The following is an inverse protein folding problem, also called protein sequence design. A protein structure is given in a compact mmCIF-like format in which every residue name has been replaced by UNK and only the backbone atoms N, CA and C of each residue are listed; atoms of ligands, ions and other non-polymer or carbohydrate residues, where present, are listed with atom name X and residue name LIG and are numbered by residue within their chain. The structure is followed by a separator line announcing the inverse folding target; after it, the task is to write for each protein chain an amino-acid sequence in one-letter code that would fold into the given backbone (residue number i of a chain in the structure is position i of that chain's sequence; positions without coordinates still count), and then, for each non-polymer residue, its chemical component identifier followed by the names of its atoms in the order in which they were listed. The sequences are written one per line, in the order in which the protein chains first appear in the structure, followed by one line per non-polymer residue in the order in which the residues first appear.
data_IF_079083316749
#
_entry.id   IF_079083316749
#
_cell.length_a   1.000
_cell.length_b   1.000
_cell.length_c   1.000
_cell.angle_alpha   90.00
_cell.angle_beta   90.00
_cell.angle_gamma   90.00
#
_symmetry.space_group_name_H-M   'P 1'
#
loop_
_entity.id
_entity.type
_entity.pdbx_description
1 polymer ?
#
# COMPACT_ATOMS: atom_id res chain seq x y z
N UNK A 1 -29.12 16.24 -45.31
CA UNK A 1 -28.97 16.35 -44.19
C UNK A 1 -28.69 14.74 -43.15
N UNK A 2 -27.59 14.44 -42.97
CA UNK A 2 -27.25 13.47 -42.11
C UNK A 2 -27.50 13.00 -41.13
N UNK A 3 -28.76 12.26 -40.56
CA UNK A 3 -28.80 12.18 -38.95
C UNK A 3 -27.72 11.53 -38.71
N UNK A 4 -27.35 11.42 -37.57
CA UNK A 4 -26.26 10.99 -36.99
C UNK A 4 -27.23 10.47 -36.00
N UNK A 5 -27.02 9.01 -36.13
CA UNK A 5 -27.33 7.61 -35.24
C UNK A 5 -26.72 8.06 -34.22
N UNK A 6 -27.32 8.23 -33.11
CA UNK A 6 -26.30 8.06 -31.43
C UNK A 6 -26.65 6.52 -31.15
N UNK A 7 -25.60 6.27 -31.62
CA UNK A 7 -25.58 4.72 -30.75
C UNK A 7 -25.49 4.72 -29.31
N UNK A 8 -26.59 4.44 -28.56
CA UNK A 8 -26.51 4.28 -27.11
C UNK A 8 -25.93 3.31 -26.29
N UNK A 9 -25.52 3.48 -25.19
CA UNK A 9 -24.70 2.64 -24.17
C UNK A 9 -24.73 1.35 -24.59
N UNK A 10 -24.40 0.39 -25.52
CA UNK A 10 -23.87 -0.74 -26.07
C UNK A 10 -23.84 -1.34 -24.38
N UNK A 11 -24.06 -2.54 -23.94
CA UNK A 11 -24.01 -3.37 -23.27
C UNK A 11 -22.37 -3.42 -22.97
N UNK A 12 -21.50 -3.59 -21.78
CA UNK A 12 -19.93 -3.76 -21.62
C UNK A 12 -19.53 -4.69 -22.62
N UNK A 13 -18.65 -4.94 -23.13
CA UNK A 13 -17.99 -6.08 -23.60
C UNK A 13 -17.32 -7.03 -22.91
N UNK A 14 -17.14 -8.50 -23.03
CA UNK A 14 -16.74 -9.37 -22.11
C UNK A 14 -15.37 -9.25 -21.35
N UNK A 15 -14.14 -7.96 -21.79
CA UNK A 15 -12.48 -7.47 -21.52
C UNK A 15 -13.36 -6.36 -20.80
N UNK A 16 -14.23 -5.67 -21.26
CA UNK A 16 -14.40 -4.32 -20.38
C UNK A 16 -15.37 -5.34 -18.92
N UNK A 17 -15.93 -6.12 -18.88
CA UNK A 17 -16.06 -6.76 -17.97
C UNK A 17 -15.47 -7.68 -17.13
N UNK A 18 -14.87 -7.85 -17.43
CA UNK A 18 -13.45 -8.90 -16.74
C UNK A 18 -12.67 -7.74 -16.27
N UNK A 19 -12.26 -6.53 -16.64
CA UNK A 19 -11.21 -5.78 -16.52
C UNK A 19 -11.78 -5.07 -15.35
N UNK A 20 -13.38 -4.48 -15.19
CA UNK A 20 -14.28 -3.85 -14.44
C UNK A 20 -13.84 -5.04 -12.77
N UNK A 21 -13.89 -6.38 -12.66
CA UNK A 21 -13.92 -7.85 -11.84
C UNK A 21 -12.42 -7.38 -11.18
N UNK A 22 -11.58 -7.11 -12.38
CA UNK A 22 -10.42 -7.29 -11.60
C UNK A 22 -9.92 -6.44 -11.30
N UNK A 23 -9.84 -5.13 -11.23
CA UNK A 23 -10.14 -3.81 -11.03
C UNK A 23 -10.53 -3.89 -9.10
N UNK A 24 -12.20 -4.35 -9.30
CA UNK A 24 -12.77 -4.53 -8.32
C UNK A 24 -12.64 -5.24 -7.18
N UNK A 25 -11.12 -6.65 -7.60
CA UNK A 25 -10.69 -7.38 -7.05
C UNK A 25 -9.18 -7.11 -6.46
N UNK A 26 -8.88 -6.03 -7.21
CA UNK A 26 -7.55 -4.99 -6.46
C UNK A 26 -8.24 -3.94 -5.58
N UNK A 27 -8.75 -3.70 -5.43
CA UNK A 27 -9.41 -2.69 -4.62
C UNK A 27 -9.84 -3.28 -3.25
N UNK A 28 -10.51 -4.54 -3.45
CA UNK A 28 -10.93 -5.28 -2.39
C UNK A 28 -9.73 -5.74 -1.57
N UNK A 29 -9.04 -6.30 -2.49
CA UNK A 29 -7.69 -7.10 -1.50
C UNK A 29 -7.04 -6.04 -0.96
N UNK A 30 -6.61 -4.63 -1.81
CA UNK A 30 -5.69 -3.63 -1.17
C UNK A 30 -6.28 -3.22 0.30
N UNK A 31 -7.97 -3.13 0.61
CA UNK A 31 -8.48 -2.25 1.12
C UNK A 31 -8.34 -3.78 2.55
N UNK A 32 -8.76 -4.51 2.11
CA UNK A 32 -8.13 -5.94 3.11
C UNK A 32 -6.83 -5.88 4.03
N UNK A 33 -5.60 -5.68 3.15
CA UNK A 33 -4.48 -5.27 3.64
C UNK A 33 -4.30 -4.53 4.39
N UNK A 34 -5.11 -3.27 4.00
CA UNK A 34 -4.89 -1.88 4.99
C UNK A 34 -5.61 -1.70 6.05
N UNK A 35 -6.84 -2.47 6.05
CA UNK A 35 -7.60 -3.07 7.37
C UNK A 35 -7.24 -3.89 8.40
N UNK A 36 -6.51 -4.90 7.81
CA UNK A 36 -5.33 -5.73 8.56
C UNK A 36 -4.06 -4.90 9.23
N UNK A 37 -3.66 -4.03 8.64
CA UNK A 37 -2.52 -3.27 9.14
C UNK A 37 -2.87 -2.05 10.14
N UNK A 38 -3.99 -1.96 9.82
CA UNK A 38 -4.72 -0.82 10.73
C UNK A 38 -4.95 -1.74 12.16
N UNK A 39 -5.47 -3.39 12.39
CA UNK A 39 -5.76 -3.80 12.69
C UNK A 39 -4.55 -4.04 13.72
N UNK A 40 -3.51 -4.59 13.02
CA UNK A 40 -2.39 -4.86 13.84
C UNK A 40 -2.02 -3.71 14.63
N UNK A 41 -2.02 -2.63 14.49
CA UNK A 41 -1.89 -1.49 15.20
C UNK A 41 -3.12 -0.85 15.81
N UNK A 42 -4.04 -1.06 15.85
CA UNK A 42 -5.03 -0.27 16.91
C UNK A 42 -5.59 -1.59 17.57
N UNK A 43 -5.71 -2.46 17.31
CA UNK A 43 -6.02 -3.69 18.18
C UNK A 43 -4.91 -4.81 19.04
N UNK A 44 -4.03 -4.78 18.38
CA UNK A 44 -2.99 -5.60 18.85
C UNK A 44 -1.48 -4.79 19.18
N UNK A 45 -1.93 -3.31 19.51
CA UNK A 45 -1.20 -2.44 19.63
C UNK A 45 0.76 -2.13 19.42
N UNK A 46 0.83 -2.57 18.17
CA UNK A 46 2.17 -3.25 17.30
C UNK A 46 2.43 -1.87 16.68
N UNK A 47 2.89 -1.00 16.73
CA UNK A 47 3.65 0.30 16.32
C UNK A 47 3.77 0.15 14.78
N UNK A 48 3.57 0.27 13.46
CA UNK A 48 4.43 0.63 12.67
C UNK A 48 5.67 1.25 12.50
N UNK A 49 6.29 0.78 12.20
CA UNK A 49 8.12 1.45 11.49
C UNK A 49 8.14 2.58 10.27
N UNK A 50 8.94 3.27 10.18
CA UNK A 50 8.40 3.84 9.16
C UNK A 50 8.41 3.50 7.54
N UNK A 51 9.11 2.48 7.68
CA UNK A 51 9.00 1.62 5.84
C UNK A 51 7.29 0.92 6.45
N UNK A 52 7.08 0.52 7.20
CA UNK A 52 6.06 0.22 7.45
C UNK A 52 5.06 1.13 7.07
N UNK A 53 4.57 2.47 6.98
CA UNK A 53 4.05 3.63 7.28
C UNK A 53 4.23 4.25 5.43
N UNK A 54 5.53 4.14 4.81
CA UNK A 54 5.44 4.50 3.50
C UNK A 54 5.09 3.16 2.71
N UNK A 55 5.10 2.50 3.11
CA UNK A 55 4.00 0.66 2.18
C UNK A 55 2.83 0.80 2.58
N UNK A 56 1.92 1.47 3.36
CA UNK A 56 0.61 1.72 3.34
C UNK A 56 0.45 2.85 2.18
N UNK A 57 1.04 3.50 1.80
CA UNK A 57 0.75 5.39 1.11
C UNK A 57 0.08 4.46 -0.88
N UNK A 58 0.84 2.91 -1.41
CA UNK A 58 0.80 2.66 -2.28
C UNK A 58 -1.32 1.84 -1.92
N UNK A 59 -1.54 1.55 -1.10
CA UNK A 59 -2.79 1.02 -1.14
C UNK A 59 -3.58 1.84 -0.42
N UNK A 60 -3.52 3.16 -0.05
CA UNK A 60 -3.92 4.58 -0.07
C UNK A 60 -4.48 5.50 -1.54
N UNK A 61 -3.55 4.63 -2.26
CA UNK A 61 -3.59 5.38 -3.66
C UNK A 61 -4.39 4.34 -4.72
N UNK A 62 -3.81 2.85 -3.83
CA UNK A 62 -4.28 1.49 -5.49
C UNK A 62 -6.17 1.74 -4.98
N UNK A 63 -6.53 1.88 -3.92
CA UNK A 63 -7.99 2.04 -3.55
C UNK A 63 -8.44 2.61 -4.25
N UNK A 64 -8.71 3.90 -4.18
CA UNK A 64 -9.64 4.98 -5.00
C UNK A 64 -9.42 4.59 -6.39
N UNK A 65 -8.01 4.65 -6.89
CA UNK A 65 -7.87 4.05 -8.10
C UNK A 65 -8.31 2.89 -8.87
N UNK A 66 -8.67 2.11 -7.93
CA UNK A 66 -8.70 0.45 -8.69
C UNK A 66 -10.33 0.43 -8.93
N UNK A 67 -10.82 1.59 -7.80
CA UNK A 67 -12.77 2.09 -7.90
C UNK A 67 -12.92 2.35 -9.25
N UNK A 68 -11.95 3.75 -9.22
CA UNK A 68 -12.09 4.40 -10.46
C UNK A 68 -12.28 3.50 -11.68
N UNK A 69 -11.43 2.41 -11.70
CA UNK A 69 -10.63 1.30 -13.06
C UNK A 69 -11.88 0.85 -13.08
N UNK A 70 -12.55 0.11 -12.14
CA UNK A 70 -13.45 -0.64 -12.40
C UNK A 70 -15.14 0.44 -12.64
N UNK A 71 -15.52 1.29 -12.21
CA UNK A 71 -16.26 1.81 -13.04
C UNK A 71 -16.14 2.37 -14.32
N UNK A 72 -15.26 3.03 -14.59
CA UNK A 72 -14.86 2.92 -15.57
C UNK A 72 -15.32 1.82 -16.62
N UNK A 73 -14.74 0.69 -16.89
CA UNK A 73 -14.95 -0.13 -16.92
C UNK A 73 -16.34 -0.56 -16.99
N UNK A 74 -16.91 -0.85 -16.16
CA UNK A 74 -18.19 -1.10 -16.28
C UNK A 74 -19.23 -0.23 -17.05
N UNK A 75 -18.76 1.06 -17.37
CA UNK A 75 -19.61 2.05 -17.73
C UNK A 75 -19.08 1.81 -19.39
N UNK A 76 -18.33 1.20 -20.09
CA UNK A 76 -17.69 0.79 -21.16
C UNK A 76 -16.63 2.20 -21.48
N UNK A 77 -15.79 2.66 -20.33
CA UNK A 77 -14.95 4.20 -20.62
C UNK A 77 -13.74 3.22 -21.69
N UNK A 78 -13.45 4.27 -22.39
CA UNK A 78 -12.07 4.41 -23.80
C UNK A 78 -11.35 3.60 -23.11
N UNK A 79 -11.11 2.18 -23.97
CA UNK A 79 -9.62 1.03 -23.63
C UNK A 79 -8.92 1.85 -22.64
N UNK A 80 -8.06 3.04 -23.61
CA UNK A 80 -6.94 3.42 -23.33
C UNK A 80 -7.20 4.01 -21.76
N UNK A 81 -8.30 4.55 -21.59
CA UNK A 81 -8.39 5.07 -20.00
C UNK A 81 -8.56 3.95 -18.98
N UNK A 82 -8.81 2.32 -19.01
CA UNK A 82 -8.76 1.78 -18.83
C UNK A 82 -7.49 0.95 -18.74
N UNK A 83 -6.79 0.98 -19.63
CA UNK A 83 -5.23 0.22 -19.59
C UNK A 83 -4.58 1.06 -19.11
N UNK A 84 -4.70 2.46 -19.02
CA UNK A 84 -3.49 3.14 -18.32
C UNK A 84 -4.13 3.18 -16.59
N UNK A 85 -5.18 3.55 -16.16
CA UNK A 85 -5.51 2.88 -15.02
C UNK A 85 -4.97 1.66 -14.47
N UNK A 86 -4.92 0.79 -15.39
CA UNK A 86 -4.33 -0.48 -14.95
C UNK A 86 -3.28 -0.48 -14.67
N UNK A 87 -2.38 0.18 -15.69
CA UNK A 87 -0.76 0.37 -15.90
C UNK A 87 -0.23 0.88 -14.70
N UNK A 88 -0.81 2.64 -13.91
CA UNK A 88 -0.96 2.83 -12.78
C UNK A 88 -1.09 1.95 -11.95
N UNK A 89 -1.58 1.01 -11.77
CA UNK A 89 -1.91 0.67 -10.80
C UNK A 89 -1.29 -1.21 -10.83
N UNK A 90 -0.29 -1.22 -11.90
CA UNK A 90 0.92 -2.18 -11.73
C UNK A 90 1.59 -1.40 -11.22
N UNK A 91 2.33 -0.23 -12.05
CA UNK A 91 3.08 0.42 -11.32
C UNK A 91 3.52 0.63 -9.68
N UNK A 92 2.37 0.92 -9.39
CA UNK A 92 2.40 1.13 -7.74
C UNK A 92 2.18 -0.13 -7.06
N UNK A 93 2.18 -1.34 -7.42
CA UNK A 93 1.78 -2.63 -6.97
C UNK A 93 3.76 -3.20 -7.24
N UNK A 94 3.75 -2.66 -8.43
CA UNK A 94 5.53 -2.91 -8.61
C UNK A 94 6.35 -2.25 -7.42
N UNK A 95 5.82 -0.85 -7.27
CA UNK A 95 7.28 0.10 -6.49
C UNK A 95 6.81 -0.61 -5.12
N UNK A 96 5.70 -0.77 -4.49
CA UNK A 96 5.38 -1.55 -3.16
C UNK A 96 6.23 -2.29 -2.98
N UNK A 97 6.37 -3.83 -3.85
CA UNK A 97 6.52 -4.85 -4.14
C UNK A 97 8.13 -4.73 -3.81
N UNK A 98 8.66 -3.50 -4.68
CA UNK A 98 10.45 -3.19 -4.67
C UNK A 98 10.40 -2.84 -2.91
N UNK A 99 9.55 -1.97 -2.22
CA UNK A 99 9.99 -1.07 -0.97
C UNK A 99 10.13 -2.64 -0.12
N UNK A 100 9.03 -3.53 0.04
CA UNK A 100 8.92 -4.29 0.58
C UNK A 100 9.83 -5.82 0.57
N UNK A 101 10.47 -5.85 -0.54
CA UNK A 101 11.50 -6.39 -0.78
C UNK A 101 12.89 -5.75 0.35
N UNK A 102 12.86 -4.40 -0.26
CA UNK A 102 14.16 -4.00 0.45
C UNK A 102 13.85 -3.74 1.66
N UNK A 103 12.52 -3.54 2.29
CA UNK A 103 12.03 -3.77 4.02
C UNK A 103 12.41 -5.50 4.50
N UNK A 104 12.36 -6.37 4.19
CA UNK A 104 12.66 -7.84 4.36
C UNK A 104 13.76 -7.75 4.13
N UNK A 105 14.57 -7.32 3.17
CA UNK A 105 16.51 -7.63 3.17
C UNK A 105 17.22 -6.68 4.99
N UNK A 106 16.16 -5.51 4.68
CA UNK A 106 16.64 -4.72 6.17
C UNK A 106 16.38 -5.56 7.65
N UNK A 107 15.11 -6.12 7.57
CA UNK A 107 15.09 -7.54 8.95
C UNK A 107 16.14 -8.29 8.98
N UNK A 108 16.41 -8.95 7.37
CA UNK A 108 17.15 -10.41 7.38
C UNK A 108 18.71 -9.70 7.51
N UNK A 109 19.03 -8.72 7.84
CA UNK A 109 20.45 -7.71 7.73
C UNK A 109 21.17 -7.67 6.83
N UNK A 110 20.90 -7.92 5.39
CA UNK A 110 21.08 -8.25 4.69
C UNK A 110 22.17 -6.61 3.66
N UNK A 111 21.26 -5.66 4.53
CA UNK A 111 21.64 -4.17 4.10
C UNK A 111 21.32 -3.32 5.57
N UNK A 112 21.88 -2.32 5.60
CA UNK A 112 21.27 -1.58 6.71
C UNK A 112 19.96 -0.61 6.04
N UNK A 113 19.29 -0.56 7.07
CA UNK A 113 17.62 0.72 6.99
C UNK A 113 18.23 2.09 6.87
N UNK A 114 17.45 2.70 6.55
CA UNK A 114 16.96 3.88 6.54
C UNK A 114 17.65 4.67 7.89
N UNK A 115 18.32 5.80 7.67
CA UNK A 115 19.18 6.55 8.88
C UNK A 115 17.47 6.76 9.91
N UNK A 116 15.83 7.01 9.79
CA UNK A 116 14.78 7.32 10.13
C UNK A 116 14.56 5.95 10.92
N UNK A 117 14.91 4.96 10.54
CA UNK A 117 14.48 3.66 10.84
C UNK A 117 15.38 3.50 12.36
N UNK A 118 16.18 3.84 13.00
CA UNK A 118 16.77 4.28 14.31
C UNK A 118 15.65 5.24 15.40
N UNK A 119 14.46 5.26 14.57
CA UNK A 119 13.92 6.03 15.42
C UNK A 119 14.15 8.16 15.31
N UNK A 120 13.21 8.84 15.41
CA UNK A 120 13.59 10.28 15.41
C UNK A 120 15.07 10.82 16.02
N UNK A 121 15.79 11.23 15.21
CA UNK A 121 16.70 12.03 16.22
C UNK A 121 15.83 13.22 16.94
N UNK A 122 16.11 12.82 18.13
CA UNK A 122 15.06 13.76 18.76
C UNK A 122 16.20 14.91 19.49
N UNK A 123 16.09 15.99 19.23
CA UNK A 123 17.22 16.80 19.60
C UNK A 123 17.56 16.31 21.43
N UNK A 124 18.43 15.68 22.25
CA UNK A 124 18.61 15.39 23.29
C UNK A 124 19.16 16.59 23.62
N UNK A 125 17.97 17.53 24.81
CA UNK A 125 18.34 18.91 25.27
C UNK A 125 19.28 18.13 26.25
N UNK A 126 18.85 18.45 27.68
CA UNK A 126 19.68 17.94 28.67
C UNK A 126 20.06 16.33 29.21
N UNK A 127 20.63 16.13 29.84
CA UNK A 127 21.07 14.80 30.38
C UNK A 127 19.55 13.98 31.19
N UNK A 128 18.83 14.43 31.97
CA UNK A 128 17.93 14.80 32.45
C UNK A 128 16.87 14.45 31.78
N UNK A 129 16.69 15.38 30.69
CA UNK A 129 15.44 15.71 29.30
C UNK A 129 15.56 13.44 28.80
N UNK A 130 17.03 13.56 29.09
CA UNK A 130 17.28 12.49 28.08
C UNK A 130 16.65 11.15 29.10
N UNK A 131 16.56 11.12 30.23
CA UNK A 131 17.03 9.97 31.20
C UNK A 131 15.09 9.69 31.30
N UNK A 132 14.31 11.03 30.98
CA UNK A 132 12.53 10.73 31.44
C UNK A 132 12.33 10.93 30.13
N UNK A 133 12.88 10.71 28.53
CA UNK A 133 12.35 10.76 27.58
C UNK A 133 13.00 8.81 27.39
N UNK A 134 13.74 8.38 27.73
CA UNK A 134 13.78 7.04 27.34
C UNK A 134 12.77 6.09 28.25
N UNK A 135 11.64 6.24 28.69
CA UNK A 135 10.37 5.90 29.43
C UNK A 135 9.63 5.83 28.39
N UNK A 136 9.35 7.07 27.72
CA UNK A 136 7.98 7.19 27.12
C UNK A 136 8.28 7.03 25.38
N UNK A 137 9.43 7.05 24.76
CA UNK A 137 9.59 6.65 23.49
C UNK A 137 9.65 5.87 23.31
N UNK A 138 8.83 4.77 22.52
CA UNK A 138 9.14 3.64 22.22
C UNK A 138 9.78 3.70 20.86
N UNK A 139 10.99 3.52 20.37
CA UNK A 139 11.19 3.60 19.11
C UNK A 139 11.01 2.46 18.29
N UNK A 140 10.26 2.34 17.13
CA UNK A 140 10.25 1.11 16.48
C UNK A 140 11.26 1.02 15.28
N UNK A 141 12.14 0.35 15.72
CA UNK A 141 13.23 -0.20 14.83
C UNK A 141 12.62 -0.98 13.42
N UNK A 142 12.67 -0.93 11.89
CA UNK A 142 12.86 -1.02 10.87
C UNK A 142 13.21 -2.43 10.82
N UNK A 143 14.67 -2.60 11.42
CA UNK A 143 15.34 -3.94 11.59
C UNK A 143 14.81 -4.95 12.47
N UNK A 144 13.91 -4.80 13.32
CA UNK A 144 13.50 -5.79 14.53
C UNK A 144 12.14 -5.94 13.80
N UNK A 145 11.75 -7.12 13.72
CA UNK A 145 10.40 -8.18 13.22
C UNK A 145 9.55 -8.74 14.29
N UNK A 146 8.23 -7.55 14.74
CA UNK A 146 7.03 -7.32 15.26
C UNK A 146 6.53 -8.58 15.54
N UNK A 147 6.94 -9.13 14.24
CA UNK A 147 5.70 -10.14 13.77
C UNK A 147 5.84 -11.25 12.88
N UNK A 148 5.80 -12.46 12.86
CA UNK A 148 5.80 -13.04 11.87
C UNK A 148 4.71 -14.19 12.14
N UNK A 149 4.60 -14.62 10.58
CA UNK A 149 3.50 -15.68 10.35
C UNK A 149 4.11 -16.60 9.22
N UNK A 150 4.15 -18.05 9.32
CA UNK A 150 4.88 -19.19 8.68
C UNK A 150 6.35 -18.79 8.40
N UNK A 151 6.80 -18.18 9.13
CA UNK A 151 8.64 -17.39 8.77
C UNK A 151 8.51 -16.00 8.22
N UNK A 152 7.75 -15.72 7.37
CA UNK A 152 7.27 -14.18 6.86
C UNK A 152 6.93 -13.63 7.88
N UNK A 153 7.94 -12.37 7.83
CA UNK A 153 7.50 -10.96 8.58
C UNK A 153 6.14 -10.20 7.59
N UNK A 154 5.09 -9.27 8.59
CA UNK A 154 4.93 -8.38 7.64
C UNK A 154 5.30 -7.92 6.66
N UNK A 155 6.60 -7.36 6.49
CA UNK A 155 7.35 -7.11 5.33
C UNK A 155 7.27 -7.88 3.92
N UNK A 156 7.69 -9.11 4.79
CA UNK A 156 7.66 -9.82 3.82
C UNK A 156 6.06 -10.05 3.08
N UNK A 157 5.31 -10.14 3.53
CA UNK A 157 3.86 -10.24 2.97
C UNK A 157 3.30 -9.56 2.21
N UNK A 158 3.82 -8.18 1.87
CA UNK A 158 3.71 -7.03 1.08
C UNK A 158 4.00 -6.98 0.00
#
# INVERSE_FOLDING_TARGET
MMIATTAGPGLPSDATMAASRYAAAIALIAALTLAGAWFFQLVLGLQPCPLCLEQRYAYYLAIPLAIVVAVAAARDAPRSLICAGLAALLLAALANAVLGGYHAGVEWKWWQGPTDCSGPVVNLGSAGDLLSRLDTVKVVRCDEVQWRFLGLSMAGYN
#
